data_IF_672879924280
#
_entry.id   IF_672879924280
#
_cell.length_a   1.000
_cell.length_b   1.000
_cell.length_c   1.000
_cell.angle_alpha   90.00
_cell.angle_beta   90.00
_cell.angle_gamma   90.00
#
_symmetry.space_group_name_H-M   'P 1'
#
loop_
_entity.id
_entity.type
_entity.pdbx_description
1 polymer ?
#
# COMPACT_ATOMS: atom_id res chain seq x y z
N UNK A 1 15.31 -12.83 5.11
CA UNK A 1 14.62 -11.54 4.44
C UNK A 1 16.23 -10.62 4.00
N UNK A 2 17.38 -11.33 4.25
CA UNK A 2 19.15 -10.58 3.61
C UNK A 2 19.20 -10.37 2.24
N UNK A 3 18.17 -11.01 1.93
CA UNK A 3 18.12 -10.58 0.48
C UNK A 3 17.59 -9.60 -0.79
N UNK A 4 17.04 -9.17 0.36
CA UNK A 4 16.06 -7.75 -0.29
C UNK A 4 17.12 -6.68 -0.47
N UNK A 5 17.50 -6.55 0.66
CA UNK A 5 18.85 -5.50 0.71
C UNK A 5 19.51 -5.16 -0.40
N UNK A 6 20.60 -5.85 -0.68
CA UNK A 6 21.35 -5.73 -1.54
C UNK A 6 20.33 -5.68 -3.23
N UNK A 7 19.45 -6.35 -3.64
CA UNK A 7 18.79 -5.54 -4.78
C UNK A 7 18.11 -4.18 -4.46
N UNK A 8 17.90 -3.68 -3.58
CA UNK A 8 17.30 -2.41 -3.38
C UNK A 8 18.35 -1.56 -3.38
N UNK A 9 19.43 -1.43 -2.81
CA UNK A 9 21.06 -0.90 -3.00
C UNK A 9 21.16 -0.82 -4.51
N UNK A 10 20.75 -2.12 -5.08
CA UNK A 10 21.35 -2.38 -6.49
C UNK A 10 20.56 -1.04 -7.25
N UNK A 11 19.14 -1.02 -7.06
CA UNK A 11 17.91 -0.51 -7.59
C UNK A 11 18.74 1.33 -7.48
N UNK A 12 18.51 1.93 -6.14
CA UNK A 12 19.10 2.81 -6.03
C UNK A 12 20.25 3.39 -7.02
N UNK A 13 21.37 2.72 -7.00
CA UNK A 13 22.53 3.22 -7.44
C UNK A 13 22.30 3.18 -8.76
N UNK A 14 21.07 2.31 -9.15
CA UNK A 14 21.27 2.30 -11.38
C UNK A 14 19.70 3.44 -10.93
N UNK A 15 19.48 3.90 -10.40
CA UNK A 15 18.47 5.48 -10.27
C UNK A 15 19.42 6.32 -10.32
N UNK A 16 20.30 6.19 -9.53
CA UNK A 16 21.40 7.45 -8.93
C UNK A 16 22.28 8.00 -10.70
N UNK A 17 22.94 6.51 -11.36
CA UNK A 17 23.10 6.69 -11.85
C UNK A 17 22.11 7.49 -13.23
N UNK A 18 21.26 6.84 -13.42
CA UNK A 18 20.57 7.34 -15.02
C UNK A 18 19.69 9.06 -14.24
N UNK A 19 19.36 9.39 -12.87
CA UNK A 19 19.56 10.56 -12.94
C UNK A 19 20.74 11.93 -13.59
N UNK A 20 21.91 11.44 -12.73
CA UNK A 20 23.02 11.91 -13.54
C UNK A 20 22.92 12.14 -15.00
N UNK A 21 22.78 10.89 -15.85
CA UNK A 21 22.46 11.29 -16.96
C UNK A 21 21.65 11.78 -17.81
N UNK A 22 20.41 11.78 -16.86
CA UNK A 22 19.55 13.02 -17.54
C UNK A 22 19.07 13.67 -17.03
N UNK A 23 20.02 14.37 -16.48
CA UNK A 23 19.74 16.44 -15.66
C UNK A 23 18.81 16.80 -15.17
N UNK A 24 18.34 15.81 -14.43
CA UNK A 24 17.33 16.21 -13.33
C UNK A 24 17.13 17.50 -12.70
N UNK A 25 17.53 18.61 -12.70
CA UNK A 25 17.82 19.83 -11.80
C UNK A 25 16.66 20.23 -10.96
N UNK A 26 15.13 20.38 -11.93
CA UNK A 26 13.95 20.68 -11.12
C UNK A 26 12.32 19.44 -10.46
N UNK A 27 13.45 18.47 -9.87
CA UNK A 27 12.76 17.31 -10.07
C UNK A 27 11.74 17.53 -8.24
N UNK A 28 12.96 18.37 -7.15
CA UNK A 28 12.81 18.17 -6.22
C UNK A 28 11.52 19.02 -5.08
N UNK A 29 11.44 19.88 -5.70
CA UNK A 29 9.67 20.49 -4.92
C UNK A 29 9.01 19.64 -4.96
N UNK A 30 8.52 19.01 -6.22
CA UNK A 30 7.57 17.88 -6.26
C UNK A 30 7.53 16.61 -5.38
N UNK A 31 8.77 16.27 -5.38
CA UNK A 31 9.30 15.19 -4.35
C UNK A 31 9.12 15.78 -3.00
N UNK A 32 8.97 16.82 -2.61
CA UNK A 32 8.63 17.18 -1.10
C UNK A 32 7.17 17.34 -0.51
N UNK A 33 6.35 17.73 -1.27
CA UNK A 33 5.13 17.66 -1.42
C UNK A 33 4.50 16.24 -0.96
N UNK A 34 4.82 15.58 -1.99
CA UNK A 34 4.25 13.83 -1.78
C UNK A 34 5.13 13.39 -0.02
N UNK A 35 6.49 13.46 -0.02
CA UNK A 35 6.90 13.32 0.90
C UNK A 35 5.98 13.91 2.48
N UNK A 36 5.66 15.00 2.54
CA UNK A 36 5.06 15.60 3.51
C UNK A 36 3.44 15.08 3.82
N UNK A 37 2.52 14.90 2.31
CA UNK A 37 1.54 13.80 3.04
C UNK A 37 1.03 12.82 3.42
N UNK A 38 2.30 12.17 2.83
CA UNK A 38 3.29 10.36 3.56
C UNK A 38 3.53 10.58 5.10
N UNK A 39 3.95 11.44 5.65
CA UNK A 39 4.48 11.85 6.83
C UNK A 39 3.66 11.97 7.63
N UNK A 40 2.56 12.97 7.09
CA UNK A 40 1.31 13.17 7.80
C UNK A 40 0.61 12.26 8.00
N UNK A 41 0.29 11.60 7.29
CA UNK A 41 -0.62 10.35 7.52
C UNK A 41 -0.13 9.04 8.32
N UNK A 42 1.39 9.10 8.55
CA UNK A 42 1.96 8.36 9.09
C UNK A 42 1.85 8.87 10.55
N UNK A 43 1.83 10.25 10.89
CA UNK A 43 1.83 10.69 11.90
C UNK A 43 0.71 10.61 12.58
N UNK A 44 -0.49 10.93 12.00
CA UNK A 44 -1.92 10.88 12.21
C UNK A 44 -2.20 9.08 13.24
N UNK A 45 -1.60 8.14 12.09
CA UNK A 45 -1.29 6.82 12.09
C UNK A 45 -0.97 6.53 14.04
N UNK A 46 0.30 7.17 14.18
CA UNK A 46 0.62 6.69 15.70
C UNK A 46 -0.21 7.45 16.61
N UNK A 47 -0.26 8.70 16.30
CA UNK A 47 -1.07 9.44 17.14
C UNK A 47 -2.32 8.46 17.47
N UNK A 48 -3.12 7.92 16.67
CA UNK A 48 -4.82 7.47 16.69
C UNK A 48 -4.33 6.09 17.63
N UNK A 49 -3.08 5.64 16.84
CA UNK A 49 -2.52 3.62 17.64
C UNK A 49 -2.16 4.27 19.03
N UNK A 50 -1.44 5.13 19.25
CA UNK A 50 -1.22 5.41 20.84
C UNK A 50 -2.13 6.01 21.53
N UNK A 51 -2.99 6.56 21.14
CA UNK A 51 -3.97 6.61 22.01
C UNK A 51 -5.02 5.75 22.23
N UNK A 52 -5.69 4.91 21.44
CA UNK A 52 -5.73 3.78 21.71
C UNK A 52 -5.63 2.50 22.53
N UNK A 53 -4.08 2.49 22.15
CA UNK A 53 -3.37 1.45 23.17
C UNK A 53 -3.27 2.39 24.91
N UNK A 54 -3.41 3.65 24.74
CA UNK A 54 -3.32 4.01 26.40
C UNK A 54 -4.69 4.09 26.97
N UNK A 55 -5.44 4.12 25.80
CA UNK A 55 -6.87 3.41 26.47
C UNK A 55 -7.32 2.12 26.80
N UNK A 56 -6.41 1.38 25.97
CA UNK A 56 -6.35 0.00 26.00
C UNK A 56 -6.19 -0.70 27.08
N UNK A 57 -4.78 0.29 27.50
CA UNK A 57 -3.86 -0.27 28.79
C UNK A 57 -4.43 0.08 30.13
N UNK A 58 -5.38 1.04 30.10
CA UNK A 58 -6.35 1.59 30.87
C UNK A 58 -7.43 0.51 31.44
N UNK A 59 -8.14 0.03 30.52
CA UNK A 59 -9.25 -0.90 30.40
C UNK A 59 -8.56 -2.18 31.26
N UNK A 60 -7.90 -3.21 30.63
CA UNK A 60 -7.41 -4.37 30.86
C UNK A 60 -6.82 -4.66 32.36
N UNK A 61 -5.54 -3.65 32.70
CA UNK A 61 -5.36 -3.82 33.65
C UNK A 61 -5.75 -3.30 34.67
N UNK A 62 -6.24 -4.10 35.58
CA UNK A 62 -6.55 -3.49 37.26
C UNK A 62 -5.85 -3.45 38.28
N UNK A 63 -4.12 -4.20 38.08
CA UNK A 63 -3.47 -4.26 39.16
C UNK A 63 -2.50 -3.32 38.44
N UNK A 64 -1.67 -2.32 38.54
CA UNK A 64 -0.75 -1.33 38.62
C UNK A 64 0.61 -1.71 38.11
N UNK A 65 0.95 -3.36 38.88
CA UNK A 65 2.30 -3.94 38.58
C UNK A 65 2.55 -4.76 37.27
N UNK A 66 1.23 -4.60 36.76
CA UNK A 66 1.27 -5.65 35.72
C UNK A 66 1.40 -4.30 34.43
N UNK A 67 0.41 -3.66 34.56
CA UNK A 67 0.23 -2.64 33.69
C UNK A 67 1.42 -1.80 32.94
N UNK A 68 2.32 -1.50 33.72
CA UNK A 68 3.70 -1.02 32.92
C UNK A 68 4.26 -1.77 32.49
N UNK A 69 4.40 -2.69 32.46
CA UNK A 69 5.65 -4.41 31.44
C UNK A 69 4.75 -4.70 30.25
N UNK A 70 3.28 -4.72 30.51
CA UNK A 70 2.13 -4.83 29.55
C UNK A 70 2.13 -3.21 28.67
N UNK A 71 2.15 -2.35 28.59
CA UNK A 71 1.79 -1.11 27.94
C UNK A 71 3.32 -0.92 27.21
N UNK A 72 4.71 -1.51 28.02
CA UNK A 72 5.71 -1.65 27.11
C UNK A 72 5.73 -2.76 26.23
N UNK A 73 5.39 -3.61 26.12
CA UNK A 73 5.67 -4.79 25.64
C UNK A 73 4.83 -4.45 24.44
N UNK A 74 3.77 -3.83 24.62
CA UNK A 74 2.27 -3.21 23.26
C UNK A 74 3.44 -2.34 22.95
N UNK A 75 3.42 -1.43 22.97
CA UNK A 75 4.19 -0.32 22.78
C UNK A 75 5.58 -0.65 21.52
N UNK A 76 6.36 -1.54 22.09
CA UNK A 76 7.48 -1.96 21.29
C UNK A 76 6.67 -2.53 20.10
N UNK A 77 5.93 -3.62 20.56
CA UNK A 77 5.38 -4.61 19.17
C UNK A 77 4.81 -3.88 18.01
N UNK A 78 3.88 -2.69 18.97
CA UNK A 78 3.30 -1.82 17.91
C UNK A 78 4.19 -0.96 17.00
N UNK A 79 5.35 -0.50 18.02
CA UNK A 79 6.49 0.05 16.96
C UNK A 79 7.18 -0.49 16.24
N UNK A 80 7.40 -1.88 15.84
CA UNK A 80 8.22 -2.87 15.35
C UNK A 80 6.88 -3.15 14.42
N UNK A 81 5.89 -3.41 14.35
CA UNK A 81 5.01 -3.35 13.31
C UNK A 81 4.82 -2.40 12.45
N UNK A 82 4.59 -1.27 13.18
CA UNK A 82 4.51 -0.23 12.29
C UNK A 82 5.51 0.57 11.32
N UNK A 83 6.34 0.43 11.95
CA UNK A 83 7.96 0.72 11.11
C UNK A 83 8.16 -0.53 10.16
N UNK A 84 7.88 -1.53 10.34
CA UNK A 84 7.90 -2.45 9.13
C UNK A 84 7.16 -2.21 7.80
N UNK A 85 5.59 -2.34 8.59
CA UNK A 85 4.64 -1.75 7.79
C UNK A 85 4.58 -0.61 7.02
N UNK A 86 4.89 0.47 7.15
CA UNK A 86 5.32 1.72 6.89
C UNK A 86 6.66 1.99 5.87
N UNK A 87 7.75 1.30 6.33
CA UNK A 87 9.29 1.53 6.24
C UNK A 87 8.35 0.57 4.60
N UNK A 88 8.17 -0.74 4.71
CA UNK A 88 7.71 -1.19 2.96
C UNK A 88 7.11 -0.06 1.94
N UNK A 89 5.48 0.89 2.75
CA UNK A 89 5.20 1.61 1.96
C UNK A 89 5.52 2.98 1.41
N UNK A 90 6.53 3.27 2.66
CA UNK A 90 7.49 4.30 2.22
C UNK A 90 8.20 4.27 1.10
N UNK A 91 9.06 3.32 0.86
CA UNK A 91 10.28 2.79 0.01
C UNK A 91 9.44 2.56 -1.33
N UNK A 92 8.58 1.48 -1.20
CA UNK A 92 7.55 1.16 -2.68
C UNK A 92 7.26 2.85 -3.37
N UNK A 93 6.23 3.18 -2.24
CA UNK A 93 5.71 4.69 -2.79
C UNK A 93 6.40 5.68 -3.08
N UNK A 94 7.57 5.68 -2.55
CA UNK A 94 8.75 6.76 -2.98
C UNK A 94 9.42 6.64 -4.60
N UNK A 95 9.61 4.85 -4.66
CA UNK A 95 10.48 4.57 -5.65
C UNK A 95 9.65 4.57 -7.24
N UNK A 96 7.92 4.03 -6.52
CA UNK A 96 6.98 4.51 -7.94
C UNK A 96 6.79 5.42 -8.25
N UNK A 97 6.82 6.78 -7.17
CA UNK A 97 6.31 7.82 -7.53
C UNK A 97 7.54 8.66 -8.60
N UNK A 98 9.11 8.30 -8.00
CA UNK A 98 10.11 9.07 -8.85
C UNK A 98 10.08 8.13 -10.36
N UNK A 99 9.75 6.94 -10.44
CA UNK A 99 9.45 6.34 -11.32
C UNK A 99 8.32 6.44 -12.75
N UNK A 100 7.23 7.41 -11.89
CA UNK A 100 6.31 7.95 -12.67
C UNK A 100 7.31 9.29 -13.13
N UNK A 101 7.81 10.32 -12.27
CA UNK A 101 8.37 11.57 -12.75
C UNK A 101 9.34 11.19 -13.78
N UNK A 102 10.00 10.48 -13.59
CA UNK A 102 10.79 9.94 -15.34
C UNK A 102 10.60 10.02 -16.10
N UNK A 103 9.40 8.74 -15.98
CA UNK A 103 8.43 8.84 -17.48
C UNK A 103 7.64 9.42 -17.80
N UNK A 104 7.05 10.57 -17.32
CA UNK A 104 6.57 11.90 -17.45
C UNK A 104 7.45 13.00 -18.57
N UNK A 105 8.80 12.98 -17.82
CA UNK A 105 10.06 13.85 -18.47
C UNK A 105 10.62 13.58 -19.78
N UNK A 106 10.33 12.18 -19.89
CA UNK A 106 10.66 11.34 -21.36
C UNK A 106 9.54 11.39 -21.90
N UNK A 107 8.20 11.07 -21.48
CA UNK A 107 6.87 11.64 -22.47
C UNK A 107 7.02 12.77 -23.06
N UNK A 108 7.27 14.29 -22.23
CA UNK A 108 6.97 15.54 -23.14
C UNK A 108 8.18 15.27 -23.59
N UNK A 109 9.18 14.82 -23.32
CA UNK A 109 10.72 15.02 -24.35
C UNK A 109 10.48 14.60 -25.52
N UNK A 110 9.58 13.84 -26.04
CA UNK A 110 9.02 12.32 -26.43
C UNK A 110 8.14 13.04 -27.68
N UNK A 111 6.86 14.02 -27.18
CA UNK A 111 6.25 15.03 -27.55
C UNK A 111 6.98 16.23 -28.07
N UNK A 112 8.36 16.85 -28.05
CA UNK A 112 8.80 17.65 -28.54
C UNK A 112 9.89 17.46 -29.24
N UNK A 113 10.34 16.38 -29.76
CA UNK A 113 11.21 15.65 -30.72
C UNK A 113 10.68 15.51 -31.88
N UNK A 114 11.45 16.38 -32.93
CA UNK A 114 11.29 16.21 -34.28
C UNK A 114 12.13 15.40 -34.77
N UNK A 115 13.52 14.82 -34.62
CA UNK A 115 14.38 14.20 -35.16
C UNK A 115 14.57 12.69 -34.96
N UNK A 116 14.95 11.94 -36.06
CA UNK A 116 14.73 10.72 -35.42
C UNK A 116 15.78 10.09 -34.32
N UNK A 117 17.21 10.95 -34.35
CA UNK A 117 18.20 10.41 -33.00
C UNK A 117 17.61 10.26 -31.53
N UNK A 118 16.70 11.61 -31.65
CA UNK A 118 16.28 12.42 -30.13
C UNK A 118 15.14 10.96 -29.83
N UNK A 119 14.21 10.69 -30.94
CA UNK A 119 13.65 9.18 -30.77
C UNK A 119 14.27 8.54 -30.19
N UNK A 120 15.45 7.94 -30.92
CA UNK A 120 15.96 7.03 -30.73
C UNK A 120 16.76 6.55 -29.10
N UNK A 121 17.30 8.20 -28.84
CA UNK A 121 17.96 8.37 -27.64
C UNK A 121 16.67 8.03 -25.91
N UNK A 122 15.24 8.64 -26.13
CA UNK A 122 14.06 8.45 -25.35
C UNK A 122 14.21 7.36 -25.30
N UNK A 123 13.87 6.29 -26.59
CA UNK A 123 13.80 4.45 -26.46
C UNK A 123 14.64 3.59 -25.70
N UNK A 124 15.88 4.45 -25.94
CA UNK A 124 16.80 4.30 -24.57
C UNK A 124 16.37 3.85 -23.35
N UNK A 125 16.37 5.34 -22.91
CA UNK A 125 16.21 5.48 -21.86
C UNK A 125 14.99 5.08 -21.33
N UNK A 126 13.62 4.80 -21.72
CA UNK A 126 12.81 4.33 -21.83
C UNK A 126 12.75 2.87 -21.18
N UNK A 127 13.70 2.16 -21.92
CA UNK A 127 14.16 0.55 -21.77
C UNK A 127 15.04 0.73 -20.44
N UNK A 128 15.74 1.83 -19.84
CA UNK A 128 16.48 1.19 -18.59
C UNK A 128 15.31 1.52 -17.79
N UNK A 129 14.28 2.57 -18.08
CA UNK A 129 13.13 2.88 -17.04
C UNK A 129 12.47 1.52 -16.81
N UNK A 130 12.23 1.08 -18.01
CA UNK A 130 11.33 -0.36 -17.84
C UNK A 130 12.27 -1.59 -17.07
N UNK A 131 13.75 -1.64 -17.33
CA UNK A 131 14.61 -2.41 -16.59
C UNK A 131 14.52 -1.70 -14.77
N UNK A 132 14.42 -1.17 -14.59
CA UNK A 132 14.12 -0.23 -13.45
C UNK A 132 12.79 -1.06 -12.70
N UNK A 133 11.73 -0.31 -13.21
CA UNK A 133 10.33 -0.98 -12.98
C UNK A 133 10.32 -2.51 -12.87
N UNK A 134 11.13 -3.11 -13.95
CA UNK A 134 10.67 -4.99 -13.89
C UNK A 134 12.43 -5.64 -12.17
N UNK A 135 12.92 -4.72 -12.21
CA UNK A 135 13.67 -4.89 -10.80
C UNK A 135 13.25 -4.77 -9.82
N UNK A 136 12.50 -3.82 -9.52
CA UNK A 136 11.74 -3.41 -8.48
C UNK A 136 10.46 -4.46 -8.25
N UNK A 137 9.59 -4.37 -9.02
CA UNK A 137 8.37 -5.77 -9.00
C UNK A 137 9.42 -6.94 -8.65
N UNK A 138 10.82 -7.17 -9.10
CA UNK A 138 10.68 -8.31 -8.81
C UNK A 138 11.39 -8.54 -7.25
N UNK A 139 11.73 -7.23 -6.61
CA UNK A 139 11.72 -6.69 -5.22
C UNK A 139 10.32 -7.05 -4.77
N UNK A 140 9.81 -6.70 -4.91
CA UNK A 140 8.03 -6.33 -4.03
C UNK A 140 7.12 -7.07 -4.38
N UNK A 141 6.67 -8.27 -5.50
CA UNK A 141 6.22 -9.01 -5.93
C UNK A 141 5.47 -9.67 -4.74
N UNK A 142 6.61 -10.42 -3.85
CA UNK A 142 6.02 -11.22 -2.87
C UNK A 142 4.99 -10.68 -2.14
N UNK A 143 5.57 -9.38 -0.85
CA UNK A 143 5.58 -8.82 -0.21
C UNK A 143 4.14 -7.84 -1.08
N UNK A 144 3.63 -7.84 -2.18
CA UNK A 144 2.41 -7.16 -2.11
C UNK A 144 1.30 -8.01 -2.25
N UNK A 145 1.67 -9.41 -3.16
CA UNK A 145 0.74 -10.56 -2.47
C UNK A 145 0.45 -10.71 -1.25
N UNK A 146 1.32 -10.80 -0.36
CA UNK A 146 1.25 -11.44 1.30
C UNK A 146 0.18 -9.88 1.65
N UNK A 147 0.81 -8.70 0.80
CA UNK A 147 -0.20 -7.33 1.78
C UNK A 147 -1.44 -7.32 1.32
N UNK A 148 -1.72 -7.60 0.32
CA UNK A 148 -2.55 -7.18 -0.52
C UNK A 148 -3.69 -8.34 0.71
N UNK A 149 -3.53 -9.60 0.51
CA UNK A 149 -3.83 -11.16 1.67
C UNK A 149 -4.33 -10.34 2.55
N UNK A 150 -3.20 -10.38 3.16
CA UNK A 150 -3.43 -9.69 5.14
C UNK A 150 -4.01 -8.63 4.99
N UNK A 151 -4.22 -7.60 4.39
CA UNK A 151 -5.82 -6.49 3.90
C UNK A 151 -7.07 -7.21 4.19
N UNK A 152 -7.06 -7.80 2.65
CA UNK A 152 -8.63 -8.61 3.07
C UNK A 152 -8.86 -9.29 3.84
N UNK A 153 -8.04 -9.90 4.74
CA UNK A 153 -7.88 -11.12 5.87
C UNK A 153 -8.88 -9.57 7.09
N UNK A 154 -7.82 -8.75 7.07
CA UNK A 154 -8.03 -7.70 8.18
C UNK A 154 -9.01 -6.39 7.83
N UNK A 155 -9.73 -6.52 7.27
CA UNK A 155 -10.84 -5.74 6.15
C UNK A 155 -12.10 -6.92 6.90
N UNK A 156 -12.07 -8.51 6.30
CA UNK A 156 -12.81 -9.03 6.90
C UNK A 156 -12.94 -9.51 8.78
N UNK A 157 -12.07 -9.52 8.94
CA UNK A 157 -11.79 -9.58 10.62
C UNK A 157 -12.82 -8.40 11.17
N UNK A 158 -12.06 -6.96 10.98
CA UNK A 158 -12.81 -5.73 11.31
C UNK A 158 -13.94 -5.94 11.15
N UNK A 159 -14.65 -6.09 9.71
CA UNK A 159 -16.07 -6.38 9.70
C UNK A 159 -16.87 -7.08 10.58
N UNK A 160 -16.21 -8.21 11.07
CA UNK A 160 -16.94 -9.24 11.51
C UNK A 160 -17.34 -8.86 12.89
N UNK A 161 -15.90 -8.07 13.68
CA UNK A 161 -16.28 -7.25 14.80
C UNK A 161 -17.64 -6.22 14.94
N UNK A 162 -17.30 -5.53 13.79
CA UNK A 162 -18.65 -4.62 13.83
C UNK A 162 -19.57 -5.20 13.68
N UNK A 163 -20.00 -5.67 13.25
CA UNK A 163 -21.37 -6.86 13.01
C UNK A 163 -21.84 -8.03 14.57
N UNK A 164 -20.90 -8.26 14.87
CA UNK A 164 -20.98 -8.99 15.91
C UNK A 164 -21.78 -8.27 17.27
N UNK A 165 -22.07 -6.94 17.42
CA UNK A 165 -22.37 -6.04 18.43
C UNK A 165 -21.29 -5.59 19.17
N UNK A 166 -19.60 -5.69 19.09
CA UNK A 166 -18.49 -5.12 19.88
C UNK A 166 -18.35 -3.79 19.37
N UNK A 167 -19.23 -3.22 18.16
CA UNK A 167 -18.81 -1.44 18.16
C UNK A 167 -18.37 -0.36 19.26
N UNK A 168 -18.45 -0.73 21.04
CA UNK A 168 -18.39 -0.25 22.13
C UNK A 168 -16.83 -0.24 22.38
N UNK A 169 -16.41 -1.30 22.01
CA UNK A 169 -14.63 -2.01 22.49
C UNK A 169 -13.49 -1.03 21.50
N UNK A 170 -12.44 -0.51 22.44
CA UNK A 170 -11.37 0.23 21.49
C UNK A 170 -10.61 -0.97 20.99
N UNK A 171 -10.38 -2.05 21.24
CA UNK A 171 -10.22 -2.67 20.04
C UNK A 171 -11.15 -2.74 18.62
N UNK A 172 -11.97 -2.79 18.81
CA UNK A 172 -12.83 -2.65 17.36
C UNK A 172 -12.44 -1.16 16.28
N UNK A 173 -12.25 0.00 17.57
CA UNK A 173 -11.68 1.34 16.98
C UNK A 173 -10.16 1.22 16.32
N UNK A 174 -9.67 0.56 17.02
CA UNK A 174 -8.17 0.34 16.65
C UNK A 174 -7.77 -0.54 15.37
N UNK A 175 -8.83 -1.44 15.42
CA UNK A 175 -8.73 -2.61 14.05
C UNK A 175 -9.36 -1.63 13.34
N UNK A 176 -10.32 -0.88 13.40
CA UNK A 176 -11.27 -0.36 11.84
C UNK A 176 -9.98 0.97 11.25
N UNK A 177 -8.83 2.09 12.39
CA UNK A 177 -8.12 2.63 12.41
C UNK A 177 -7.00 2.65 11.38
N UNK A 178 -6.61 0.88 11.71
CA UNK A 178 -5.72 0.37 11.41
C UNK A 178 -6.41 -0.35 9.52
N UNK A 179 -7.32 -1.07 9.83
CA UNK A 179 -7.97 -1.66 8.33
C UNK A 179 -7.74 -0.03 7.26
N UNK A 180 -8.32 1.67 7.75
CA UNK A 180 -8.35 2.14 7.03
C UNK A 180 -7.43 3.00 6.28
N UNK A 181 -6.20 2.78 7.40
CA UNK A 181 -4.88 3.16 6.90
C UNK A 181 -4.29 2.07 5.89
N UNK A 182 -3.95 0.83 6.25
CA UNK A 182 -3.36 -0.01 5.13
C UNK A 182 -4.82 0.24 4.14
N UNK A 183 -5.76 -0.12 4.26
CA UNK A 183 -6.26 0.66 2.68
C UNK A 183 -6.31 1.46 2.12
N UNK A 184 -5.76 2.61 2.48
CA UNK A 184 -5.26 4.12 2.03
C UNK A 184 -3.92 3.98 1.29
N UNK A 185 -3.11 3.36 2.22
CA UNK A 185 -1.86 2.79 1.18
C UNK A 185 -1.62 2.12 0.90
N UNK A 186 -2.79 0.83 0.53
CA UNK A 186 -2.50 -0.21 -0.82
C UNK A 186 -3.45 0.67 -2.07
N UNK A 187 -4.21 1.92 -1.86
CA UNK A 187 -4.76 2.36 -2.84
C UNK A 187 -3.77 3.59 -3.15
N UNK A 188 -3.14 4.13 -2.33
CA UNK A 188 -2.05 4.97 -3.03
C UNK A 188 -0.66 4.54 -3.83
N UNK A 189 -0.56 3.34 -3.54
CA UNK A 189 0.18 2.64 -3.88
C UNK A 189 -0.38 1.74 -5.77
N UNK A 190 -1.79 1.40 -5.85
CA UNK A 190 -2.62 0.92 -6.65
C UNK A 190 -2.89 2.03 -7.76
N UNK A 191 -3.06 3.17 -7.41
CA UNK A 191 -2.87 4.47 -8.23
C UNK A 191 -1.82 4.53 -8.40
N UNK A 192 -0.39 4.94 -8.11
CA UNK A 192 0.42 5.29 -8.32
C UNK A 192 0.79 4.22 -9.36
N UNK A 193 0.66 2.70 -9.34
CA UNK A 193 0.71 1.71 -10.72
C UNK A 193 0.40 1.78 -11.65
N UNK A 194 -1.16 2.42 -11.51
CA UNK A 194 -2.16 2.65 -12.87
C UNK A 194 -1.45 3.63 -13.04
N UNK A 195 -1.55 4.91 -12.96
CA UNK A 195 -0.49 6.12 -13.88
C UNK A 195 0.66 5.41 -14.51
N UNK A 196 1.27 5.12 -13.71
CA UNK A 196 2.79 3.93 -14.62
C UNK A 196 2.34 3.36 -15.49
N UNK A 197 1.07 2.48 -15.66
CA UNK A 197 0.67 1.22 -16.87
C UNK A 197 0.03 2.84 -17.71
N UNK A 198 -1.04 3.82 -17.32
CA UNK A 198 -1.83 4.48 -18.29
C UNK A 198 -0.75 5.82 -19.06
N UNK A 199 0.18 5.81 -18.61
CA UNK A 199 1.23 6.54 -19.59
C UNK A 199 2.36 5.74 -20.45
N UNK A 200 2.26 4.83 -19.71
CA UNK A 200 2.70 3.89 -21.26
C UNK A 200 2.17 3.15 -22.23
N UNK A 201 0.72 3.05 -21.77
CA UNK A 201 -0.61 3.24 -22.42
C UNK A 201 -0.95 4.06 -23.82
N UNK A 202 0.00 5.08 -23.18
CA UNK A 202 -0.10 6.62 -24.03
C UNK A 202 1.06 6.45 -25.12
N UNK A 203 1.97 5.57 -24.87
CA UNK A 203 2.89 5.19 -25.54
C UNK A 203 3.40 4.11 -26.40
N UNK A 204 1.89 3.49 -26.64
CA UNK A 204 1.47 2.25 -26.86
C UNK A 204 2.12 2.00 -28.93
N UNK A 205 2.88 2.43 -29.06
CA UNK A 205 3.33 2.25 -30.89
C UNK A 205 4.71 1.75 -30.34
N UNK A 206 5.80 2.10 -29.15
CA UNK A 206 7.10 1.86 -29.31
C UNK A 206 6.97 0.41 -27.67
N UNK A 207 5.98 0.34 -26.91
CA UNK A 207 5.94 -0.24 -25.45
C UNK A 207 5.29 -0.88 -24.89
N UNK A 208 4.81 -2.12 -25.06
CA UNK A 208 4.38 -3.03 -24.45
C UNK A 208 3.69 -2.68 -22.94
N UNK A 209 2.76 -2.78 -22.96
CA UNK A 209 1.92 -1.97 -22.14
C UNK A 209 1.94 -2.72 -21.01
N UNK A 210 1.74 -4.28 -21.05
CA UNK A 210 1.41 -5.31 -20.12
C UNK A 210 2.60 -5.36 -18.93
N UNK A 211 4.00 -5.00 -19.46
CA UNK A 211 5.44 -5.40 -18.94
C UNK A 211 5.30 -4.31 -17.66
N UNK A 212 4.48 -3.02 -17.73
CA UNK A 212 4.88 -1.93 -16.68
C UNK A 212 3.60 -2.23 -16.05
N UNK A 213 2.85 -2.73 -15.18
CA UNK A 213 1.73 -2.80 -14.11
C UNK A 213 2.82 -3.51 -12.85
N UNK A 214 2.35 -2.81 -11.92
CA UNK A 214 2.63 -3.90 -10.64
C UNK A 214 2.31 -4.72 -10.61
N UNK A 215 2.85 -6.67 -10.21
CA UNK A 215 2.24 -7.51 -10.35
C UNK A 215 2.38 -8.18 -8.85
N UNK A 216 0.99 -8.94 -8.42
CA UNK A 216 1.45 -9.73 -6.75
C UNK A 216 1.98 -11.17 -7.21
N UNK A 217 3.23 -11.44 -8.20
CA UNK A 217 3.70 -12.77 -8.68
C UNK A 217 2.47 -12.98 -9.76
N UNK A 218 2.03 -12.28 -11.05
CA UNK A 218 1.30 -13.21 -11.34
C UNK A 218 0.34 -13.67 -11.15
N UNK A 219 -0.60 -13.34 -9.88
CA UNK A 219 -1.75 -13.74 -9.26
C UNK A 219 -2.77 -12.35 -9.65
N UNK A 220 -1.95 -10.89 -9.90
CA UNK A 220 -2.92 -9.90 -9.92
C UNK A 220 -2.15 -9.22 -10.60
N UNK A 221 -2.84 -7.93 -11.22
CA UNK A 221 -1.95 -6.81 -11.59
C UNK A 221 -2.74 -5.94 -10.88
N UNK A 222 -1.64 -5.09 -10.33
CA UNK A 222 -2.24 -3.89 -9.10
C UNK A 222 -2.79 -2.58 -10.24
N UNK A 223 -3.91 -2.83 -10.34
CA UNK A 223 -4.78 -1.88 -11.02
C UNK A 223 -6.10 -1.10 -10.24
N UNK A 224 -6.78 -0.39 -10.99
CA UNK A 224 -8.16 0.32 -10.29
C UNK A 224 -9.25 -0.55 -10.41
N UNK A 225 -9.04 -2.02 -11.31
CA UNK A 225 -10.05 -2.84 -11.45
C UNK A 225 -9.99 -3.84 -9.99
N UNK A 226 -9.10 -3.97 -10.05
CA UNK A 226 -8.62 -4.98 -8.75
C UNK A 226 -9.07 -4.24 -6.97
N UNK A 227 -8.86 -2.86 -6.97
CA UNK A 227 -9.28 -2.26 -6.18
C UNK A 227 -10.75 -2.37 -5.96
N UNK A 228 -11.24 -1.82 -7.11
CA UNK A 228 -12.65 -2.24 -7.04
C UNK A 228 -13.41 -3.60 -7.00
N UNK A 229 -12.66 -4.43 -7.31
CA UNK A 229 -12.72 -6.31 -7.38
C UNK A 229 -12.61 -6.64 -5.39
N UNK A 230 -11.84 -6.45 -4.87
CA UNK A 230 -11.56 -6.37 -3.29
C UNK A 230 -12.40 -5.62 -2.61
N UNK A 231 -12.72 -4.26 -2.68
CA UNK A 231 -13.81 -3.17 -2.52
C UNK A 231 -15.22 -4.36 -2.47
N UNK A 232 -16.03 -4.92 -3.73
CA UNK A 232 -16.88 -5.50 -4.18
C UNK A 232 -17.25 -6.90 -2.99
N UNK A 233 -16.23 -7.51 -2.88
CA UNK A 233 -15.96 -8.83 -2.82
C UNK A 233 -16.00 -8.63 -0.78
N UNK A 234 -15.51 -7.20 -0.35
CA UNK A 234 -15.91 -6.77 0.90
C UNK A 234 -17.04 -6.74 1.29
N UNK A 235 -17.61 -5.41 0.37
CA UNK A 235 -18.76 -5.44 0.66
C UNK A 235 -20.01 -7.16 0.57
N UNK A 236 -19.78 -7.73 -0.89
CA UNK A 236 -20.32 -8.74 -0.69
C UNK A 236 -20.20 -9.54 0.66
N UNK A 237 -19.24 -10.10 1.27
CA UNK A 237 -18.71 -10.58 2.33
C UNK A 237 -19.97 -9.82 3.49
N UNK A 238 -20.11 -8.72 4.00
CA UNK A 238 -20.36 -8.03 4.88
C UNK A 238 -22.06 -8.37 4.57
N UNK A 239 -22.34 -8.24 3.03
CA UNK A 239 -24.09 -8.43 3.52
C UNK A 239 -24.25 -9.80 3.39
N UNK A 240 -23.37 -10.56 3.40
CA UNK A 240 -23.67 -11.85 3.49
C UNK A 240 -23.52 -12.35 4.76
N UNK A 241 -22.39 -11.85 5.98
CA UNK A 241 -22.88 -11.82 7.09
C UNK A 241 -23.92 -11.27 8.02
N UNK A 242 -24.30 -10.12 7.51
CA UNK A 242 -25.65 -9.69 8.17
C UNK A 242 -27.15 -10.56 7.87
N UNK A 243 -26.89 -10.85 6.80
CA UNK A 243 -28.23 -11.38 6.49
C UNK A 243 -28.36 -13.20 6.78
N UNK A 244 -26.33 -13.57 7.28
CA UNK A 244 -26.46 -15.28 8.02
C UNK A 244 -26.78 -14.45 9.56
N UNK A 245 -26.54 -13.84 10.18
CA UNK A 245 -26.61 -13.34 11.07
C UNK A 245 -28.31 -13.55 12.05
N UNK A 246 -28.96 -12.77 11.24
CA UNK A 246 -30.22 -12.21 11.34
C UNK A 246 -31.21 -13.60 11.39
N UNK A 247 -30.31 -14.83 10.50
CA UNK A 247 -31.42 -16.15 10.43
C UNK A 247 -30.78 -17.08 11.59
N UNK A 248 -30.03 -16.90 12.17
CA UNK A 248 -28.74 -17.42 13.03
C UNK A 248 -29.95 -17.38 14.68
N UNK A 249 -30.16 -15.48 14.48
CA UNK A 249 -30.85 -15.24 15.73
C UNK A 249 -32.40 -15.30 15.88
N UNK A 250 -33.16 -15.75 14.55
CA UNK A 250 -34.36 -16.28 14.86
C UNK A 250 -34.31 -17.39 15.01
N UNK A 251 -33.60 -18.53 14.53
CA UNK A 251 -33.54 -20.09 14.89
C UNK A 251 -32.96 -20.34 16.41
N UNK A 252 -32.51 -19.43 16.90
CA UNK A 252 -32.30 -19.41 18.28
C UNK A 252 -33.05 -18.99 19.32
N UNK A 253 -34.14 -18.16 18.95
CA UNK A 253 -35.47 -17.86 19.68
C UNK A 253 -36.43 -18.88 19.59
N UNK A 254 -36.29 -19.58 18.82
CA UNK A 254 -37.53 -20.47 18.81
C UNK A 254 -37.38 -22.11 19.47
N UNK A 255 -35.73 -21.81 19.57
CA UNK A 255 -35.60 -23.28 20.34
C UNK A 255 -35.46 -22.72 21.76
N UNK A 256 -36.02 -21.76 22.36
CA UNK A 256 -36.26 -21.50 23.80
C UNK A 256 -37.35 -21.20 24.35
N UNK A 257 -38.28 -21.64 22.89
CA UNK A 257 -39.61 -20.99 23.40
C UNK A 257 -40.24 -22.57 23.43
N UNK A 258 -39.62 -24.05 23.22
CA UNK A 258 -39.93 -25.27 23.19
C UNK A 258 -39.29 -26.06 24.25
#
# INVERSE_FOLDING_TARGET
MTLGSSRLLRFLRNSEAYEKSASFANAESRRLRVRIRKMASLVALVVVYGLGMTVYADSTTHDSRVRVPVLVCSSFTLFVFLFYDSLAYIILSSCSAVLTQYLRVELVALGSCRTPRHVEQVRLRLHAIKKLKCSLNKIWHPALAVWSACLILVLCITLYAIFDGHIGQPEVWLALAYAAYASMSFADVAISSQCLSDLVQYLHRTVDPEALCFTGGGFFRLNKALLVSMAGSIITYAVILVQTSDELADHVDVSRLV
#
